data_IF_313964964474
#
_entry.id   IF_313964964474
#
_cell.length_a   1.000
_cell.length_b   1.000
_cell.length_c   1.000
_cell.angle_alpha   90.00
_cell.angle_beta   90.00
_cell.angle_gamma   90.00
#
_symmetry.space_group_name_H-M   'P 1'
#
loop_
_entity.id
_entity.type
_entity.pdbx_description
1 polymer ?
#
# COMPACT_ATOMS: atom_id res chain seq x y z
N UNK A 1 19.18 -1.30 3.43
CA UNK A 1 18.96 -2.58 2.84
C UNK A 1 20.36 -3.31 3.60
N UNK A 2 20.13 -4.63 4.52
CA UNK A 2 20.78 -5.77 4.93
C UNK A 2 20.20 -6.61 4.19
N UNK A 3 20.90 -7.69 4.29
CA UNK A 3 20.83 -9.17 4.00
C UNK A 3 21.76 -10.15 4.89
N UNK A 4 20.96 -10.86 5.28
CA UNK A 4 21.16 -11.91 6.25
C UNK A 4 21.44 -13.26 5.66
N UNK A 5 22.41 -13.41 4.65
CA UNK A 5 22.78 -14.92 4.24
C UNK A 5 22.45 -15.91 4.97
N UNK A 6 22.91 -16.62 6.05
CA UNK A 6 22.97 -17.11 7.04
C UNK A 6 21.20 -17.84 6.92
N UNK A 7 20.76 -16.87 7.25
CA UNK A 7 18.93 -17.04 7.71
C UNK A 7 18.39 -16.65 6.69
N UNK A 8 18.75 -16.38 5.57
CA UNK A 8 18.47 -16.24 4.00
C UNK A 8 17.07 -15.09 4.36
N UNK A 9 17.42 -14.17 5.10
CA UNK A 9 16.49 -12.87 5.31
C UNK A 9 17.28 -11.67 4.67
N UNK A 10 16.07 -11.09 4.05
CA UNK A 10 16.31 -9.64 3.60
C UNK A 10 15.37 -8.91 4.38
N UNK A 11 16.59 -7.85 4.67
CA UNK A 11 15.70 -6.83 5.72
C UNK A 11 15.38 -5.38 5.43
N UNK A 12 14.23 -5.04 4.92
CA UNK A 12 14.40 -3.91 4.36
C UNK A 12 13.52 -2.62 5.70
N UNK A 13 13.62 -1.03 5.03
CA UNK A 13 13.03 -0.11 6.24
C UNK A 13 12.11 0.36 5.99
N UNK A 14 11.02 0.70 6.19
CA UNK A 14 10.13 1.48 5.71
C UNK A 14 9.86 2.90 7.13
N UNK A 15 9.77 3.79 6.37
CA UNK A 15 9.61 4.91 7.15
C UNK A 15 8.48 5.77 6.93
N UNK A 16 7.22 5.75 8.28
CA UNK A 16 6.44 6.77 7.92
C UNK A 16 6.99 8.16 8.75
N UNK A 17 6.48 8.69 7.74
CA UNK A 17 6.89 10.65 7.67
C UNK A 17 5.62 11.06 7.43
N UNK A 18 5.74 12.54 8.19
CA UNK A 18 4.82 13.67 8.61
C UNK A 18 4.65 14.78 9.21
N UNK A 19 4.12 15.74 9.65
CA UNK A 19 3.63 16.39 10.94
C UNK A 19 3.30 15.93 12.27
N UNK A 20 3.33 16.37 13.07
CA UNK A 20 3.39 16.06 14.36
C UNK A 20 1.48 15.50 14.57
N UNK A 21 1.26 14.69 15.01
CA UNK A 21 -0.37 14.22 15.10
C UNK A 21 -0.74 13.96 13.69
N UNK A 22 -0.04 13.98 12.52
CA UNK A 22 -0.53 12.84 11.43
C UNK A 22 -1.35 11.91 11.04
N UNK A 23 -1.06 11.11 12.37
CA UNK A 23 -1.77 10.21 12.14
C UNK A 23 -0.71 8.65 11.94
N UNK A 24 0.80 8.95 12.14
CA UNK A 24 1.66 8.11 12.21
C UNK A 24 1.62 6.33 12.85
N UNK A 25 1.49 7.23 14.32
CA UNK A 25 0.84 6.22 15.20
C UNK A 25 0.18 5.52 15.21
N UNK A 26 -0.98 6.09 14.94
CA UNK A 26 -2.55 5.21 14.61
C UNK A 26 -2.41 3.95 13.79
N UNK A 27 -1.63 4.59 12.55
CA UNK A 27 -1.01 3.66 11.27
C UNK A 27 -0.16 2.37 11.74
N UNK A 28 0.59 2.56 12.26
CA UNK A 28 1.58 1.23 13.08
C UNK A 28 0.29 0.67 14.13
N UNK A 29 -0.29 1.14 14.88
CA UNK A 29 -1.15 0.45 15.72
C UNK A 29 -2.26 -0.37 14.85
N UNK A 30 -2.69 -0.28 13.94
CA UNK A 30 -3.66 -1.58 13.23
C UNK A 30 -2.68 -2.12 12.59
N UNK A 31 -1.19 -2.60 12.23
CA UNK A 31 -0.26 -3.51 11.59
C UNK A 31 -0.44 -4.82 12.64
N UNK A 32 -0.64 -5.14 14.04
CA UNK A 32 0.11 -5.99 14.73
C UNK A 32 -1.73 -6.90 14.89
N UNK A 33 -3.41 -5.99 14.57
CA UNK A 33 -4.11 -6.89 14.26
C UNK A 33 -4.95 -7.06 12.79
N UNK A 34 -4.34 -6.56 12.23
CA UNK A 34 -4.94 -7.07 10.68
C UNK A 34 -3.93 -7.11 9.23
N UNK A 35 -2.97 -7.52 9.78
CA UNK A 35 -1.95 -8.51 8.68
C UNK A 35 -2.22 -9.59 8.00
N UNK A 36 -3.26 -9.67 7.40
CA UNK A 36 -3.17 -11.18 6.94
C UNK A 36 -2.37 -12.35 6.12
N UNK A 37 -1.37 -11.19 5.22
CA UNK A 37 -0.63 -11.84 4.44
C UNK A 37 1.09 -11.55 4.66
N UNK A 38 1.40 -11.38 5.97
CA UNK A 38 2.48 -10.64 6.77
C UNK A 38 2.72 -11.00 8.32
N UNK A 39 3.58 -12.44 8.77
CA UNK A 39 3.83 -12.33 9.57
C UNK A 39 4.00 -11.59 10.92
N UNK A 40 3.28 -11.21 12.01
CA UNK A 40 3.89 -10.25 12.43
C UNK A 40 4.70 -10.83 13.84
N UNK A 41 6.23 -9.97 13.39
CA UNK A 41 7.36 -10.92 13.88
C UNK A 41 7.72 -10.44 15.50
N UNK A 42 7.37 -9.01 15.38
CA UNK A 42 7.55 -8.42 16.78
C UNK A 42 6.36 -7.15 16.37
N UNK A 43 5.36 -8.03 17.33
CA UNK A 43 4.40 -6.75 17.84
C UNK A 43 4.87 -5.37 18.19
N UNK A 44 4.08 -4.16 17.83
CA UNK A 44 3.80 -3.20 17.93
C UNK A 44 4.28 -2.57 19.46
N UNK A 45 5.87 -2.10 19.78
CA UNK A 45 6.13 -2.10 21.54
C UNK A 45 6.93 -0.53 21.30
N UNK A 46 7.07 0.17 22.15
CA UNK A 46 8.17 0.78 22.36
C UNK A 46 9.66 0.34 22.56
N UNK A 47 10.31 0.36 21.99
CA UNK A 47 11.61 -0.01 22.10
C UNK A 47 12.09 1.57 23.03
N UNK A 48 12.36 1.26 24.35
CA UNK A 48 12.86 2.19 25.08
C UNK A 48 14.49 1.92 25.41
N UNK A 49 15.20 2.64 24.35
CA UNK A 49 16.90 2.91 24.47
C UNK A 49 16.75 3.54 25.63
N UNK A 50 16.08 3.90 26.92
CA UNK A 50 16.70 4.51 27.44
C UNK A 50 16.83 6.74 27.04
N UNK A 51 16.31 6.74 25.79
CA UNK A 51 16.36 8.15 25.55
C UNK A 51 15.41 8.50 24.83
N UNK A 52 14.71 7.23 24.06
CA UNK A 52 13.24 7.61 22.70
C UNK A 52 12.28 6.37 22.83
N UNK A 53 11.34 6.86 22.96
CA UNK A 53 10.07 5.90 22.69
C UNK A 53 9.92 6.04 21.04
N UNK A 54 10.44 4.38 20.40
CA UNK A 54 10.54 4.43 18.79
C UNK A 54 9.15 3.31 18.55
N UNK A 55 7.59 3.60 18.45
CA UNK A 55 7.20 2.47 17.74
C UNK A 55 7.38 2.13 16.60
N UNK A 56 7.96 0.61 16.48
CA UNK A 56 8.30 -0.27 15.53
C UNK A 56 7.06 -1.52 14.86
N UNK A 57 7.00 -2.10 13.96
CA UNK A 57 6.44 -3.42 13.76
C UNK A 57 6.99 -4.03 12.59
N UNK A 58 7.75 -5.49 12.88
CA UNK A 58 8.22 -6.01 12.03
C UNK A 58 7.18 -7.22 11.69
N UNK A 59 6.84 -6.92 10.28
CA UNK A 59 6.46 -7.79 8.95
C UNK A 59 7.53 -8.42 8.74
N UNK A 60 6.99 -10.05 8.66
CA UNK A 60 7.81 -10.63 7.88
C UNK A 60 6.67 -11.43 6.51
N UNK A 61 7.10 -11.46 5.76
CA UNK A 61 6.47 -11.87 4.23
C UNK A 61 6.11 -13.68 4.72
N UNK A 62 4.49 -14.00 4.37
CA UNK A 62 4.45 -15.11 4.62
C UNK A 62 4.57 -15.78 3.03
N UNK A 63 4.80 -17.63 3.35
CA UNK A 63 5.22 -17.92 2.10
C UNK A 63 4.46 -18.19 0.87
N UNK A 64 3.15 -17.58 1.35
CA UNK A 64 2.44 -17.49 0.38
C UNK A 64 2.19 -16.77 -1.03
N UNK A 65 3.10 -15.39 -0.66
CA UNK A 65 3.72 -14.35 -1.49
C UNK A 65 4.78 -14.95 -2.42
N UNK A 66 4.27 -15.04 -4.17
CA UNK A 66 4.96 -16.00 -4.99
C UNK A 66 5.84 -14.93 -5.96
N UNK A 67 5.63 -13.83 -5.18
CA UNK A 67 6.89 -13.01 -5.75
C UNK A 67 8.41 -12.53 -4.35
N UNK A 68 7.75 -13.29 -3.52
CA UNK A 68 9.14 -12.89 -2.38
C UNK A 68 9.05 -14.86 -2.17
N UNK A 69 8.82 -15.44 -3.71
CA UNK A 69 9.86 -16.85 -3.23
C UNK A 69 11.11 -16.36 -4.50
N UNK A 70 11.42 -15.29 -4.89
CA UNK A 70 12.99 -15.04 -5.41
C UNK A 70 13.69 -15.96 -4.40
N UNK A 71 14.53 -16.77 -4.78
CA UNK A 71 15.94 -17.09 -4.05
C UNK A 71 15.81 -17.93 -2.81
N UNK A 72 14.68 -18.09 -2.10
CA UNK A 72 14.62 -18.67 -0.92
C UNK A 72 15.07 -17.79 0.01
N UNK A 73 15.27 -16.36 -0.01
CA UNK A 73 14.60 -15.73 0.84
C UNK A 73 13.87 -14.78 1.37
N UNK A 74 13.53 -15.26 2.82
CA UNK A 74 12.49 -14.28 3.49
C UNK A 74 12.42 -12.63 3.74
N UNK A 75 11.70 -11.62 3.46
CA UNK A 75 11.09 -10.53 3.88
C UNK A 75 10.96 -9.94 4.70
N UNK A 76 11.89 -8.98 5.59
CA UNK A 76 11.63 -8.67 6.99
C UNK A 76 11.41 -7.52 6.93
N UNK A 77 9.79 -6.95 6.75
CA UNK A 77 10.28 -5.90 6.71
C UNK A 77 10.10 -4.47 7.95
N UNK A 78 10.96 -3.94 8.66
CA UNK A 78 10.97 -2.63 9.60
C UNK A 78 10.27 -1.59 9.19
N UNK A 79 9.01 -1.67 10.10
CA UNK A 79 8.14 -0.33 9.44
C UNK A 79 8.28 0.46 11.10
N UNK A 80 8.81 1.82 11.13
CA UNK A 80 8.65 2.46 12.29
C UNK A 80 8.24 4.35 11.80
N UNK A 81 8.01 5.34 12.63
CA UNK A 81 7.77 6.16 12.14
C UNK A 81 8.96 7.09 12.34
N UNK A 82 8.99 8.59 11.59
CA UNK A 82 10.11 9.84 12.29
C UNK A 82 9.23 10.59 12.90
N UNK A 83 9.58 10.81 14.38
CA UNK A 83 9.45 11.50 15.50
C UNK A 83 9.60 13.60 15.10
N UNK A 84 8.74 13.77 14.50
CA UNK A 84 8.38 15.30 13.92
C UNK A 84 8.96 16.39 15.41
N UNK A 85 8.68 16.19 16.23
CA UNK A 85 8.97 16.79 17.28
C UNK A 85 10.90 16.27 17.43
N UNK A 86 11.52 15.60 17.02
CA UNK A 86 13.03 15.41 17.58
C UNK A 86 13.97 16.35 17.13
N UNK A 87 15.15 16.34 17.86
CA UNK A 87 15.88 17.32 16.96
C UNK A 87 16.34 16.72 15.62
N UNK A 88 17.07 17.47 14.82
CA UNK A 88 17.53 17.13 13.51
C UNK A 88 18.18 15.72 13.49
N UNK A 89 19.55 15.90 14.73
CA UNK A 89 20.33 14.02 14.79
C UNK A 89 19.69 13.49 15.04
N UNK A 90 18.38 13.26 15.94
CA UNK A 90 17.74 12.43 15.97
C UNK A 90 16.67 11.80 14.59
N UNK A 91 16.38 12.71 14.19
CA UNK A 91 15.18 12.49 12.80
C UNK A 91 16.37 12.09 11.76
N UNK A 92 17.46 12.52 11.79
CA UNK A 92 18.51 11.87 10.38
C UNK A 92 18.87 10.62 11.08
N UNK A 93 19.16 10.02 12.30
CA UNK A 93 19.23 9.07 12.79
C UNK A 93 17.90 8.12 12.93
N UNK A 94 17.07 8.25 12.80
CA UNK A 94 15.44 7.67 12.25
C UNK A 94 15.39 7.51 10.76
N UNK A 95 15.83 8.61 10.39
CA UNK A 95 15.72 8.71 8.64
C UNK A 95 16.98 7.47 7.73
N UNK A 96 18.40 7.24 8.53
CA UNK A 96 19.07 6.45 8.57
C UNK A 96 18.78 5.06 7.94
N UNK A 97 19.11 5.13 6.69
CA UNK A 97 19.14 3.20 6.03
C UNK A 97 17.55 3.14 5.55
N UNK A 98 16.56 4.23 5.39
CA UNK A 98 15.25 4.30 4.61
C UNK A 98 15.51 3.69 3.48
N UNK A 99 14.59 2.66 3.25
CA UNK A 99 14.66 1.73 2.07
C UNK A 99 13.23 2.46 1.35
N UNK A 100 12.46 2.80 1.62
CA UNK A 100 11.14 3.63 1.33
C UNK A 100 10.45 4.17 2.52
N UNK A 101 9.70 4.90 2.05
CA UNK A 101 9.14 6.14 2.50
C UNK A 101 7.32 5.84 2.67
N UNK A 102 6.61 6.22 3.55
CA UNK A 102 4.96 6.45 3.44
C UNK A 102 4.91 8.08 3.91
N UNK A 103 4.29 8.83 3.59
CA UNK A 103 3.97 10.16 3.82
C UNK A 103 2.79 10.20 4.52
N UNK A 104 2.63 10.38 5.67
CA UNK A 104 1.44 10.60 6.46
C UNK A 104 0.92 11.88 6.52
N UNK A 105 0.15 12.31 5.43
CA UNK A 105 -0.29 14.09 5.22
C UNK A 105 -1.55 14.13 6.14
N UNK A 106 -1.24 15.08 7.33
CA UNK A 106 -2.90 15.65 7.35
C UNK A 106 -3.86 16.32 6.94
N UNK A 107 -4.75 15.86 6.45
CA UNK A 107 -5.86 16.84 5.15
C UNK A 107 -6.15 17.86 5.50
N UNK A 108 -6.25 18.50 7.10
CA UNK A 108 -6.49 19.93 7.41
C UNK A 108 -5.50 21.00 6.46
N UNK A 109 -6.38 21.81 5.80
CA UNK A 109 -6.20 22.83 5.15
C UNK A 109 -4.99 23.56 5.95
N UNK A 110 -5.12 24.32 7.23
CA UNK A 110 -4.58 25.07 7.34
C UNK A 110 -2.85 24.54 7.77
N UNK A 111 -2.67 22.84 7.65
CA UNK A 111 -1.34 22.50 8.24
C UNK A 111 -0.65 22.36 6.68
N UNK A 112 -1.10 22.93 5.77
CA UNK A 112 -0.01 22.66 4.21
C UNK A 112 1.02 23.10 4.13
N UNK A 113 1.18 24.38 4.52
CA UNK A 113 2.43 24.43 5.17
C UNK A 113 3.09 23.46 5.97
N UNK A 114 2.90 23.44 7.34
CA UNK A 114 3.71 22.38 8.09
C UNK A 114 4.03 21.20 7.02
N UNK A 115 3.51 21.08 6.16
CA UNK A 115 3.77 19.54 5.48
C UNK A 115 4.70 19.92 4.47
N UNK A 116 4.95 21.01 3.92
CA UNK A 116 5.58 21.11 2.86
C UNK A 116 7.25 21.69 3.70
N UNK A 117 6.81 22.13 4.83
CA UNK A 117 8.09 22.17 5.57
C UNK A 117 8.95 20.80 5.73
N UNK A 118 7.73 19.72 6.31
CA UNK A 118 8.11 18.39 7.20
C UNK A 118 8.74 18.07 5.74
N UNK A 119 8.41 18.10 4.71
CA UNK A 119 8.87 17.39 3.16
C UNK A 119 10.45 17.84 2.85
N UNK A 120 10.23 18.80 2.99
CA UNK A 120 11.40 19.67 2.55
C UNK A 120 12.99 19.13 3.49
N UNK A 121 12.02 19.03 4.85
CA UNK A 121 14.03 19.17 5.64
C UNK A 121 13.57 17.64 5.66
N UNK A 122 12.75 16.77 5.68
CA UNK A 122 13.12 15.19 5.67
C UNK A 122 13.88 14.79 4.34
N UNK A 123 13.42 15.50 3.05
CA UNK A 123 14.22 15.26 1.96
C UNK A 123 15.79 15.40 1.70
N UNK A 124 16.05 16.79 2.57
CA UNK A 124 17.34 17.27 2.85
C UNK A 124 18.13 16.05 3.74
N UNK A 125 17.11 15.72 4.62
CA UNK A 125 18.05 14.95 5.45
C UNK A 125 18.42 13.42 4.64
N UNK A 126 17.83 12.91 3.93
CA UNK A 126 17.64 11.63 3.25
C UNK A 126 18.77 11.65 2.16
N UNK A 127 19.87 10.91 3.01
CA UNK A 127 20.99 10.51 2.01
C UNK A 127 20.91 10.03 0.32
N UNK A 128 19.68 9.39 0.22
CA UNK A 128 19.02 8.79 -1.60
C UNK A 128 17.95 8.99 -1.29
N UNK A 129 17.50 10.35 -2.43
CA UNK A 129 16.64 10.79 -2.81
C UNK A 129 15.72 9.82 -3.84
N UNK A 130 16.26 8.52 -4.40
CA UNK A 130 16.35 7.30 -4.92
C UNK A 130 15.48 6.26 -4.19
N UNK A 131 14.52 6.76 -3.45
CA UNK A 131 13.50 5.59 -2.55
C UNK A 131 12.10 5.40 -3.46
N UNK A 132 11.70 4.59 -3.16
CA UNK A 132 9.82 4.18 -3.78
C UNK A 132 9.00 5.27 -2.37
N UNK A 133 8.56 5.89 -2.71
CA UNK A 133 7.61 6.68 -1.79
C UNK A 133 6.17 6.90 -1.83
N UNK A 134 4.88 6.73 -1.15
CA UNK A 134 3.73 6.54 -1.38
C UNK A 134 3.45 7.67 -0.50
N UNK A 135 2.09 8.43 -0.96
CA UNK A 135 1.78 9.46 0.27
C UNK A 135 0.26 8.51 0.82
N UNK A 136 -0.21 8.88 1.93
CA UNK A 136 -1.56 8.73 2.30
C UNK A 136 -1.71 10.12 2.89
N UNK A 137 -3.15 10.41 2.85
CA UNK A 137 -4.09 11.78 2.26
C UNK A 137 -4.57 11.00 3.66
N UNK A 138 -4.58 11.69 4.79
CA UNK A 138 -4.89 10.76 6.18
C UNK A 138 -6.23 11.84 6.77
N UNK A 139 -6.83 11.54 7.57
CA UNK A 139 -8.08 12.08 7.91
C UNK A 139 -9.42 12.54 7.00
N UNK A 140 -9.29 12.07 6.16
CA UNK A 140 -10.35 12.37 5.20
C UNK A 140 -12.61 12.31 5.78
N UNK A 141 -12.35 12.02 6.66
CA UNK A 141 -13.49 11.93 7.59
C UNK A 141 -13.44 13.41 8.20
N UNK A 142 -12.45 14.41 8.64
CA UNK A 142 -12.56 15.76 9.28
C UNK A 142 -13.39 16.42 7.97
N UNK A 143 -14.36 17.29 8.56
CA UNK A 143 -15.09 18.77 8.00
C UNK A 143 -13.88 19.46 7.44
N UNK A 144 -12.61 19.57 7.96
CA UNK A 144 -11.53 20.90 8.02
C UNK A 144 -10.47 20.39 6.39
N UNK A 145 -11.05 19.44 5.85
CA UNK A 145 -10.39 18.68 5.08
C UNK A 145 -10.07 19.39 3.44
N UNK A 146 -8.58 19.47 3.09
CA UNK A 146 -8.53 20.03 1.81
C UNK A 146 -8.76 19.10 0.52
N UNK A 147 -9.29 19.60 -0.31
CA UNK A 147 -9.15 19.18 -1.55
C UNK A 147 -8.23 18.10 -1.90
N UNK A 148 -8.26 16.75 -2.49
CA UNK A 148 -7.32 16.08 -2.59
C UNK A 148 -6.48 16.42 -4.22
N UNK A 149 -6.92 17.30 -4.65
CA UNK A 149 -6.21 17.50 -5.96
C UNK A 149 -4.95 18.86 -5.90
N UNK A 150 -5.61 19.20 -4.96
CA UNK A 150 -5.02 21.22 -3.63
C UNK A 150 -3.54 19.93 -3.30
N UNK A 151 -3.97 18.96 -2.52
CA UNK A 151 -2.71 18.51 -1.82
C UNK A 151 -1.98 17.49 -2.48
N UNK A 152 -2.34 17.27 -3.53
CA UNK A 152 -1.63 16.10 -5.16
C UNK A 152 -0.75 17.49 -5.51
N UNK A 153 -0.78 18.38 -5.94
CA UNK A 153 -0.27 19.69 -6.70
C UNK A 153 0.83 19.83 -5.60
N UNK A 154 0.52 19.87 -4.60
CA UNK A 154 1.06 20.70 -3.35
C UNK A 154 2.05 20.11 -2.88
N UNK A 155 1.61 18.48 -2.73
CA UNK A 155 3.20 17.79 -1.75
C UNK A 155 3.38 16.51 -3.00
N UNK A 156 2.77 16.01 -3.74
CA UNK A 156 2.63 14.68 -4.40
C UNK A 156 2.69 15.66 -6.22
N UNK A 157 3.82 16.54 -6.37
CA UNK A 157 3.57 16.98 -7.87
C UNK A 157 4.24 15.52 -8.92
N UNK A 158 4.94 14.70 -8.51
CA UNK A 158 5.43 13.67 -9.25
C UNK A 158 4.73 12.60 -9.55
N UNK A 159 3.40 12.59 -8.84
CA UNK A 159 2.38 11.53 -9.01
C UNK A 159 2.82 10.41 -8.25
N UNK A 160 3.65 10.22 -7.10
CA UNK A 160 4.03 9.04 -6.69
C UNK A 160 2.67 8.41 -5.99
N UNK A 161 2.31 6.75 -5.82
CA UNK A 161 1.04 6.37 -5.54
C UNK A 161 0.61 7.27 -3.99
N UNK A 162 -0.73 7.30 -4.56
CA UNK A 162 -1.24 7.95 -3.25
C UNK A 162 -2.91 7.47 -3.29
N UNK A 163 -3.34 7.82 -1.43
CA UNK A 163 -4.30 6.90 -1.22
C UNK A 163 -5.15 7.51 0.08
N UNK A 164 -6.50 8.00 -0.26
CA UNK A 164 -7.27 8.22 0.82
C UNK A 164 -7.50 7.54 1.78
N UNK A 165 -7.15 7.80 3.38
CA UNK A 165 -7.23 7.32 4.16
C UNK A 165 -8.09 8.35 5.91
N UNK A 166 -8.60 7.37 6.77
CA UNK A 166 -8.48 7.49 8.05
C UNK A 166 -8.42 6.24 8.73
N UNK A 167 -6.89 6.90 9.45
CA UNK A 167 -6.17 5.87 10.21
C UNK A 167 -7.23 5.39 11.66
N UNK A 168 -7.88 6.08 12.18
CA UNK A 168 -8.70 5.51 13.28
C UNK A 168 -9.45 4.84 13.01
N UNK A 169 -10.24 4.64 11.46
CA UNK A 169 -11.34 3.79 10.90
C UNK A 169 -10.63 2.67 10.37
N UNK A 170 -9.18 2.63 10.54
CA UNK A 170 -8.17 1.82 9.53
C UNK A 170 -8.50 1.62 7.84
N UNK A 171 -9.49 2.69 7.09
CA UNK A 171 -9.46 2.93 6.36
C UNK A 171 -8.50 3.79 5.45
N UNK A 172 -7.77 2.83 4.29
CA UNK A 172 -6.10 3.43 3.45
C UNK A 172 -5.30 2.89 3.88
N UNK A 173 -5.22 2.63 4.98
CA UNK A 173 -3.82 1.81 6.12
C UNK A 173 -2.76 1.16 5.17
N UNK A 174 -4.01 0.10 4.97
CA UNK A 174 -3.21 -1.46 4.36
C UNK A 174 -2.88 -1.02 3.17
N UNK A 175 -3.83 -0.46 2.00
CA UNK A 175 -3.38 -0.21 0.89
C UNK A 175 -2.19 0.37 0.36
N UNK A 176 -2.16 1.56 1.66
CA UNK A 176 -0.64 2.34 1.19
C UNK A 176 0.71 1.83 1.91
N UNK A 177 0.50 0.77 2.60
CA UNK A 177 1.26 -0.05 3.11
C UNK A 177 2.06 -1.19 1.89
N UNK A 178 1.16 -1.86 1.91
CA UNK A 178 1.41 -2.85 0.58
C UNK A 178 1.85 -2.02 -0.54
N UNK A 179 1.24 -1.48 -1.28
CA UNK A 179 1.79 -0.59 -2.07
C UNK A 179 3.13 -0.26 -1.88
N UNK A 180 3.18 0.14 -0.41
CA UNK A 180 5.12 1.01 -0.22
C UNK A 180 5.94 -0.59 -0.43
N UNK A 181 5.49 -1.34 0.31
CA UNK A 181 6.26 -2.78 0.45
C UNK A 181 5.98 -3.61 -1.10
N UNK A 182 5.36 -3.37 -1.63
CA UNK A 182 5.36 -4.12 -3.71
C UNK A 182 6.49 -3.54 -4.41
N UNK A 183 6.49 -1.85 -4.25
CA UNK A 183 7.37 -0.98 -4.85
C UNK A 183 8.62 -1.68 -5.10
N UNK A 184 9.15 -1.06 -2.83
CA UNK A 184 10.32 -1.67 -2.66
C UNK A 184 10.59 -2.83 -3.19
N UNK A 185 10.01 -4.27 -2.84
CA UNK A 185 10.28 -5.56 -3.33
C UNK A 185 10.93 -5.79 -4.99
N UNK A 186 10.15 -4.55 -5.75
CA UNK A 186 9.97 -4.84 -6.69
C UNK A 186 11.59 -4.34 -7.41
N UNK A 187 11.56 -2.89 -7.15
CA UNK A 187 12.78 -2.36 -6.85
C UNK A 187 13.83 -2.92 -6.32
N UNK A 188 13.89 -3.56 -5.11
CA UNK A 188 14.88 -4.59 -5.03
C UNK A 188 15.18 -5.58 -6.13
N UNK A 189 14.28 -6.13 -6.45
CA UNK A 189 14.53 -7.43 -7.59
C UNK A 189 15.43 -7.02 -8.71
N UNK A 190 14.77 -5.59 -9.18
CA UNK A 190 15.22 -5.08 -10.32
C UNK A 190 16.94 -4.83 -10.28
N UNK A 191 17.63 -3.87 -9.15
CA UNK A 191 18.51 -3.73 -8.26
C UNK A 191 19.77 -4.96 -8.14
N UNK A 192 18.94 -6.07 -7.89
CA UNK A 192 20.00 -7.26 -7.60
C UNK A 192 20.43 -8.30 -8.85
N UNK A 193 21.40 -8.40 -9.42
CA UNK A 193 21.32 -9.04 -10.92
C UNK A 193 20.88 -10.74 -10.49
N UNK A 194 21.77 -11.02 -9.17
CA UNK A 194 21.43 -12.60 -8.63
C UNK A 194 20.06 -13.11 -8.49
N UNK A 195 18.98 -11.67 -8.40
CA UNK A 195 17.84 -12.43 -8.19
C UNK A 195 17.12 -12.04 -9.37
N UNK A 196 17.60 -11.44 -10.36
CA UNK A 196 16.97 -11.31 -11.68
C UNK A 196 17.18 -12.97 -12.69
N UNK A 197 15.73 -13.94 -12.01
CA UNK A 197 15.69 -14.43 -13.28
C UNK A 197 15.14 -13.96 -14.37
N UNK A 198 15.13 -14.77 -15.70
CA UNK A 198 14.80 -14.43 -16.61
C UNK A 198 13.05 -14.78 -16.24
N UNK A 199 12.47 -13.83 -16.85
CA UNK A 199 10.81 -13.58 -16.37
C UNK A 199 10.01 -14.69 -16.84
N UNK A 200 10.15 -16.02 -17.06
CA UNK A 200 8.53 -17.02 -17.25
C UNK A 200 7.72 -16.74 -16.00
N UNK A 201 7.17 -16.02 -16.70
CA UNK A 201 5.77 -15.52 -15.37
C UNK A 201 5.66 -16.77 -16.31
N UNK A 202 4.77 -18.00 -15.48
CA UNK A 202 3.64 -18.84 -15.03
C UNK A 202 2.87 -18.60 -14.41
N UNK A 203 1.83 -17.22 -14.65
CA UNK A 203 1.40 -17.47 -14.56
C UNK A 203 -0.22 -18.25 -14.11
N UNK A 204 -0.54 -18.37 -12.64
CA UNK A 204 -1.52 -19.50 -12.25
C UNK A 204 -2.87 -19.32 -13.08
N UNK A 205 -3.10 -19.92 -14.15
CA UNK A 205 -4.49 -19.99 -14.18
C UNK A 205 -5.45 -20.39 -13.42
N UNK A 206 -6.42 -19.45 -12.92
CA UNK A 206 -7.81 -19.64 -12.13
C UNK A 206 -9.03 -19.67 -12.69
N UNK A 207 -10.25 -20.47 -12.67
CA UNK A 207 -11.13 -20.43 -13.21
C UNK A 207 -12.32 -20.14 -12.11
N UNK A 208 -11.78 -19.84 -11.00
CA UNK A 208 -12.95 -19.70 -9.76
C UNK A 208 -12.11 -18.71 -9.00
N UNK A 209 -12.84 -17.89 -8.13
CA UNK A 209 -12.47 -17.31 -7.27
C UNK A 209 -13.29 -18.04 -6.02
N UNK A 210 -12.59 -18.30 -4.46
CA UNK A 210 -12.50 -18.90 -3.71
C UNK A 210 -12.89 -17.61 -2.18
N UNK A 211 -13.96 -17.30 -1.71
CA UNK A 211 -13.93 -16.25 -0.50
C UNK A 211 -12.63 -16.46 0.60
N UNK A 212 -12.12 -15.99 0.90
CA UNK A 212 -11.14 -15.48 1.72
C UNK A 212 -9.67 -15.51 1.21
N UNK A 213 -9.49 -16.30 -0.31
CA UNK A 213 -8.52 -16.26 -0.79
C UNK A 213 -7.52 -15.04 -1.00
N UNK A 214 -5.99 -15.34 -1.30
CA UNK A 214 -5.44 -14.13 -2.05
C UNK A 214 -4.95 -14.79 -2.95
N UNK A 215 -4.85 -13.81 -3.86
CA UNK A 215 -4.41 -14.19 -5.29
C UNK A 215 -3.50 -13.20 -5.92
N UNK A 216 -1.98 -14.12 -6.37
CA UNK A 216 -0.91 -13.13 -6.59
C UNK A 216 -1.01 -13.59 -8.31
N UNK A 217 -0.27 -12.81 -9.40
CA UNK A 217 -0.21 -13.39 -10.21
C UNK A 217 -0.95 -14.07 -11.24
N UNK A 218 -2.53 -14.17 -10.54
CA UNK A 218 -3.72 -15.01 -11.65
C UNK A 218 -3.84 -14.68 -12.77
N UNK A 219 -4.04 -15.56 -14.12
CA UNK A 219 -4.50 -15.08 -14.92
C UNK A 219 -5.84 -15.67 -14.36
N UNK A 220 -6.82 -14.99 -14.41
CA UNK A 220 -8.32 -15.21 -14.31
C UNK A 220 -9.08 -15.11 -15.64
N UNK A 221 -9.87 -16.72 -15.63
CA UNK A 221 -10.53 -17.23 -16.93
C UNK A 221 -12.17 -17.48 -16.45
N UNK A 222 -13.28 -16.37 -15.90
CA UNK A 222 -14.27 -16.32 -15.06
C UNK A 222 -15.37 -16.71 -16.06
N UNK A 223 -16.19 -17.74 -16.32
CA UNK A 223 -17.00 -18.30 -17.16
C UNK A 223 -18.55 -17.68 -16.35
N UNK A 224 -18.66 -17.59 -15.30
CA UNK A 224 -19.61 -17.40 -14.60
C UNK A 224 -19.89 -16.37 -13.34
N UNK A 225 -20.88 -15.10 -13.40
CA UNK A 225 -20.53 -14.00 -12.49
C UNK A 225 -20.21 -15.01 -11.05
N UNK A 226 -19.16 -14.02 -10.12
CA UNK A 226 -18.57 -14.64 -8.99
C UNK A 226 -18.70 -13.28 -7.64
N UNK A 227 -19.22 -14.00 -6.66
CA UNK A 227 -18.94 -13.09 -5.05
C UNK A 227 -17.77 -13.12 -4.84
N UNK A 228 -17.18 -12.10 -4.82
CA UNK A 228 -15.66 -12.04 -3.77
C UNK A 228 -16.18 -11.49 -2.76
N UNK A 229 -15.86 -12.40 -1.70
CA UNK A 229 -15.42 -11.60 -0.26
C UNK A 229 -14.54 -12.12 0.43
N UNK A 230 -13.95 -11.14 0.82
CA UNK A 230 -12.68 -11.45 2.10
C UNK A 230 -11.41 -11.63 0.94
N UNK A 231 -11.52 -11.57 -0.47
CA UNK A 231 -10.34 -11.73 -1.20
C UNK A 231 -9.13 -10.53 -1.68
N UNK A 232 -8.10 -10.91 -1.51
CA UNK A 232 -7.07 -9.55 -2.47
C UNK A 232 -6.82 -10.42 -3.86
N UNK A 233 -6.47 -9.48 -4.68
CA UNK A 233 -5.85 -9.69 -5.87
C UNK A 233 -4.89 -8.68 -6.25
N UNK A 234 -3.25 -8.98 -6.70
CA UNK A 234 -2.27 -8.56 -6.89
C UNK A 234 -1.44 -8.86 -8.17
N UNK A 235 -1.60 -7.89 -8.90
CA UNK A 235 -1.22 -8.15 -10.15
C UNK A 235 -1.79 -9.76 -11.08
N UNK A 236 -3.00 -9.45 -10.74
CA UNK A 236 -3.59 -10.43 -11.48
C UNK A 236 -4.55 -10.13 -12.53
N UNK A 237 -4.48 -10.93 -13.78
CA UNK A 237 -5.00 -10.62 -15.21
C UNK A 237 -6.35 -11.06 -15.02
N UNK A 238 -7.18 -10.06 -15.45
CA UNK A 238 -8.77 -10.87 -15.75
C UNK A 238 -9.24 -10.73 -17.20
N UNK A 239 -8.82 -11.95 -17.83
CA UNK A 239 -8.74 -11.63 -19.34
C UNK A 239 -9.51 -11.75 -20.50
N UNK A 240 -11.18 -11.73 -19.65
CA UNK A 240 -12.32 -12.08 -20.56
C UNK A 240 -13.18 -11.40 -19.71
N UNK A 241 -14.85 -10.94 -20.32
CA UNK A 241 -15.59 -10.63 -19.17
C UNK A 241 -15.87 -10.65 -18.14
N UNK A 242 -15.12 -10.38 -16.69
CA UNK A 242 -14.88 -10.77 -15.61
C UNK A 242 -16.52 -10.23 -15.12
N UNK A 243 -17.39 -10.58 -14.57
CA UNK A 243 -18.66 -10.53 -13.58
C UNK A 243 -18.43 -10.95 -12.20
N UNK A 244 -18.83 -9.54 -11.55
CA UNK A 244 -18.80 -9.54 -9.96
C UNK A 244 -20.09 -9.61 -9.82
N UNK A 245 -20.81 -10.71 -9.01
CA UNK A 245 -22.12 -10.65 -8.73
C UNK A 245 -22.29 -9.38 -7.66
N UNK A 246 -21.17 -9.45 -6.78
CA UNK A 246 -21.38 -8.88 -5.67
C UNK A 246 -19.90 -8.73 -4.83
N UNK A 247 -19.50 -7.93 -4.20
CA UNK A 247 -17.81 -7.81 -3.70
C UNK A 247 -17.61 -7.25 -2.27
N UNK A 248 -17.38 -7.85 -1.62
CA UNK A 248 -17.17 -7.10 -0.32
C UNK A 248 -15.91 -7.32 0.41
N UNK A 249 -15.37 -6.13 1.24
CA UNK A 249 -13.86 -6.11 1.75
C UNK A 249 -13.00 -7.00 0.93
N UNK A 250 -12.51 -6.63 -0.14
CA UNK A 250 -12.00 -6.97 -1.09
C UNK A 250 -11.46 -5.90 -1.58
N UNK A 251 -9.96 -6.67 -2.63
CA UNK A 251 -8.59 -5.64 -2.69
C UNK A 251 -8.04 -5.80 -4.22
N UNK A 252 -8.26 -4.78 -5.35
CA UNK A 252 -7.66 -5.25 -6.05
C UNK A 252 -6.05 -4.15 -7.06
N UNK A 253 -5.35 -4.94 -6.08
CA UNK A 253 -3.91 -4.07 -6.55
C UNK A 253 -3.15 -4.38 -7.92
N UNK A 254 -2.42 -3.17 -8.67
CA UNK A 254 -2.32 -3.51 -9.98
C UNK A 254 -2.78 -4.67 -10.58
N UNK A 255 -4.10 -4.67 -10.42
CA UNK A 255 -4.59 -5.96 -11.38
C UNK A 255 -4.89 -5.28 -12.70
N UNK A 256 -5.48 -6.29 -13.79
CA UNK A 256 -5.36 -6.20 -15.32
C UNK A 256 -6.73 -6.19 -15.78
N UNK A 257 -7.73 -5.90 -16.04
CA UNK A 257 -9.48 -6.16 -16.61
C UNK A 257 -9.23 -5.97 -18.17
N UNK A 258 -9.89 -6.80 -18.46
CA UNK A 258 -10.31 -6.75 -19.98
C UNK A 258 -11.59 -6.12 -20.28
N UNK A 259 -12.66 -6.60 -19.15
CA UNK A 259 -14.00 -6.43 -19.52
C UNK A 259 -14.75 -6.59 -17.68
N UNK A 260 -14.90 -5.40 -17.13
CA UNK A 260 -15.71 -5.49 -16.00
C UNK A 260 -16.44 -5.01 -15.58
N UNK A 261 -18.05 -6.20 -14.95
CA UNK A 261 -19.10 -5.78 -15.04
C UNK A 261 -19.29 -6.19 -13.55
N UNK A 262 -19.85 -5.42 -12.78
CA UNK A 262 -20.63 -5.79 -11.56
C UNK A 262 -22.30 -5.09 -11.64
N UNK A 263 -22.82 -5.98 -10.88
CA UNK A 263 -24.00 -6.26 -10.81
C UNK A 263 -24.94 -6.00 -9.83
N UNK A 264 -24.30 -6.34 -8.51
CA UNK A 264 -25.02 -5.76 -6.85
C UNK A 264 -23.88 -4.49 -6.27
N UNK A 265 -24.20 -3.50 -6.59
CA UNK A 265 -23.22 -2.32 -5.60
C UNK A 265 -24.17 -1.93 -4.00
N UNK A 266 -24.53 -2.52 -3.66
CA UNK A 266 -25.37 -2.23 -2.70
C UNK A 266 -24.64 -3.12 -1.28
N UNK A 267 -24.18 -2.24 -0.39
CA UNK A 267 -22.96 -3.13 0.23
C UNK A 267 -21.77 -3.67 0.12
N UNK A 268 -21.58 -3.25 -1.04
CA UNK A 268 -19.78 -3.38 -2.00
C UNK A 268 -18.94 -2.76 -1.31
N UNK A 269 -17.87 -3.11 -0.78
CA UNK A 269 -16.64 -2.49 -0.51
C UNK A 269 -15.78 -3.41 -1.39
N UNK A 270 -14.53 -2.63 -1.75
CA UNK A 270 -13.76 -2.73 -2.85
C UNK A 270 -12.74 -1.72 -3.14
N UNK A 271 -11.89 -1.77 -3.07
CA UNK A 271 -10.47 -0.76 -3.07
C UNK A 271 -9.94 -1.30 -4.44
N UNK A 272 -9.79 -0.41 -5.62
CA UNK A 272 -8.88 -0.56 -6.81
C UNK A 272 -7.94 0.20 -6.81
N UNK A 273 -6.84 -0.11 -6.56
CA UNK A 273 -5.11 0.88 -6.92
C UNK A 273 -4.39 0.27 -7.96
N UNK A 274 -4.01 1.38 -8.65
CA UNK A 274 -3.71 0.99 -9.76
C UNK A 274 -3.99 0.20 -10.95
N UNK A 275 -5.15 -0.09 -10.72
CA UNK A 275 -5.45 -1.40 -11.94
C UNK A 275 -6.13 -0.44 -12.71
N UNK A 276 -5.69 -1.23 -14.15
CA UNK A 276 -6.04 -1.21 -15.49
C UNK A 276 -7.75 -1.85 -15.78
N UNK A 277 -8.29 -0.74 -16.54
CA UNK A 277 -9.57 -1.43 -16.96
C UNK A 277 -10.00 -1.11 -18.30
N UNK A 278 -10.22 -2.08 -19.09
CA UNK A 278 -10.12 -1.18 -21.04
C UNK A 278 -11.97 -1.38 -20.53
N UNK A 279 -12.98 -1.87 -20.23
CA UNK A 279 -13.96 -1.56 -20.59
C UNK A 279 -14.64 -2.37 -19.17
N UNK A 280 -15.71 -0.99 -18.57
CA UNK A 280 -16.06 -0.78 -17.20
C UNK A 280 -17.86 -0.68 -17.12
N UNK A 281 -18.31 -1.97 -17.21
CA UNK A 281 -20.17 -1.85 -17.07
C UNK A 281 -20.51 -1.86 -15.37
N UNK A 282 -21.52 -0.79 -15.17
CA UNK A 282 -21.72 -1.08 -14.21
C UNK A 282 -23.26 -0.41 -13.90
N UNK A 283 -24.62 -1.39 -13.36
CA UNK A 283 -25.58 -1.65 -13.50
C UNK A 283 -26.64 -1.32 -12.65
N UNK A 284 -26.62 -0.33 -11.98
CA UNK A 284 -28.00 0.60 -11.44
C UNK A 284 -28.05 1.71 -10.73
N UNK A 285 -29.42 2.37 -11.02
CA UNK A 285 -29.61 3.63 -10.32
C UNK A 285 -29.39 3.98 -8.42
N UNK A 286 -28.45 4.16 -8.45
CA UNK A 286 -28.33 5.20 -6.91
C UNK A 286 -27.39 6.01 -5.93
N UNK A 287 -27.12 6.59 -6.08
CA UNK A 287 -26.07 7.90 -5.64
C UNK A 287 -24.64 7.50 -4.73
N UNK A 288 -25.27 6.13 -3.85
CA UNK A 288 -24.39 5.94 -2.71
C UNK A 288 -23.87 4.39 -2.95
N UNK A 289 -22.37 4.49 -3.64
CA UNK A 289 -21.45 3.49 -3.15
C UNK A 289 -19.79 4.20 -2.98
N UNK A 290 -19.11 3.42 -2.31
CA UNK A 290 -17.82 3.73 -1.84
C UNK A 290 -16.75 3.04 -2.77
N UNK A 291 -16.94 3.41 -3.95
CA UNK A 291 -16.06 2.61 -4.85
C UNK A 291 -14.41 3.83 -4.59
N UNK A 292 -13.70 3.32 -4.11
CA UNK A 292 -12.69 3.95 -3.82
C UNK A 292 -12.02 3.74 -5.70
N UNK A 293 -12.00 4.23 -6.67
CA UNK A 293 -11.03 4.16 -7.68
C UNK A 293 -9.98 5.44 -7.57
N UNK A 294 -8.27 4.39 -7.66
CA UNK A 294 -7.57 5.37 -7.29
C UNK A 294 -6.66 5.58 -8.19
N UNK A 295 -7.57 5.32 -9.93
CA UNK A 295 -6.42 5.83 -11.08
C UNK A 295 -7.42 6.46 -12.39
N UNK A 296 -6.68 7.05 -13.52
CA UNK A 296 -7.29 7.81 -14.12
C UNK A 296 -8.09 7.09 -15.09
N UNK A 297 -9.31 7.20 -15.25
CA UNK A 297 -10.22 6.27 -16.30
C UNK A 297 -9.94 6.97 -17.17
N UNK A 298 -9.57 6.60 -18.72
CA UNK A 298 -9.45 6.94 -19.93
C UNK A 298 -10.65 6.37 -20.31
N UNK A 299 -12.09 6.78 -20.03
CA UNK A 299 -13.42 6.41 -20.84
C UNK A 299 -13.25 6.54 -22.22
N UNK A 300 -12.74 5.32 -23.23
CA UNK A 300 -13.26 5.52 -24.48
C UNK A 300 -14.38 5.40 -24.71
N UNK A 301 -15.45 6.28 -24.98
CA UNK A 301 -16.71 6.48 -25.60
C UNK A 301 -16.93 5.65 -26.13
#
# INVERSE_FOLDING_TARGET
MQVNFAKKEIHLQIKLVGIPLSGKTTNISHLPAHTPHHKVVQKGGIIDTGRKRIFHCKLQSRKANNKIKHHNYKYIFTIHYVPATAHNSSRSTALHGADALIWIIDSDKNKLAQQQQEQTDTLQMLNNNDIPQVFQWNFRDSPAKENVDTLQQALNPQNYPAFLASAPQNIGVFPCLYTCIDQLTQKHIQQTPQFRSPIKEQQQTQHKIISGNDYENCAFYLDTPQQVQNCSFYNCTFRDKTIFSKITNSFFIYCNFANLEIQNTEDSTAEFASVSIQHFANHTHNECTTFQLHSSITCLT
#
